data_IF_190629389834
#
_entry.id   IF_190629389834
#
_cell.length_a   1.000
_cell.length_b   1.000
_cell.length_c   1.000
_cell.angle_alpha   90.00
_cell.angle_beta   90.00
_cell.angle_gamma   90.00
#
_symmetry.space_group_name_H-M   'P 1'
#
loop_
_entity.id
_entity.type
_entity.pdbx_description
1 polymer ?
#
# COMPACT_ATOMS: atom_id res chain seq x y z
N UNK A 1 45.82 -42.78 -2.43
CA UNK A 1 45.41 -41.71 -1.74
C UNK A 1 43.98 -41.28 -2.23
N UNK A 2 43.49 -40.87 -1.33
CA UNK A 2 41.79 -40.83 -1.70
C UNK A 2 42.09 -39.74 -2.33
N UNK A 3 40.87 -39.54 -3.69
CA UNK A 3 41.04 -38.35 -4.30
C UNK A 3 40.60 -37.14 -3.48
N UNK A 4 41.23 -35.67 -3.53
CA UNK A 4 40.59 -35.01 -3.29
C UNK A 4 39.46 -34.45 -3.61
N UNK A 5 38.25 -35.22 -3.38
CA UNK A 5 37.06 -34.36 -4.27
C UNK A 5 36.86 -33.32 -4.31
N UNK A 6 37.00 -32.21 -5.06
CA UNK A 6 36.61 -30.98 -4.94
C UNK A 6 35.40 -30.93 -4.39
N UNK A 7 35.15 -29.63 -3.30
CA UNK A 7 33.78 -29.62 -3.17
C UNK A 7 33.54 -28.20 -3.30
N UNK A 8 32.18 -27.78 -3.33
CA UNK A 8 31.86 -26.34 -3.78
C UNK A 8 30.98 -25.75 -2.44
N UNK A 9 30.54 -24.26 -2.49
CA UNK A 9 30.00 -23.65 -1.18
C UNK A 9 28.83 -23.13 -2.27
N UNK A 10 27.46 -23.41 -2.21
CA UNK A 10 26.64 -22.93 -2.94
C UNK A 10 25.75 -21.55 -2.37
N UNK A 11 25.70 -20.37 -3.02
CA UNK A 11 24.94 -19.83 -2.26
C UNK A 11 23.61 -18.36 -3.62
N UNK A 12 23.08 -17.99 -3.10
CA UNK A 12 22.32 -17.15 -3.72
C UNK A 12 23.10 -15.82 -3.27
N UNK A 13 22.29 -15.08 -4.83
CA UNK A 13 23.07 -13.83 -4.68
C UNK A 13 21.65 -12.72 -3.91
N UNK A 14 22.88 -11.19 -2.99
CA UNK A 14 21.86 -10.67 -2.03
C UNK A 14 20.33 -10.30 -2.55
N UNK A 15 20.35 -10.08 -3.74
CA UNK A 15 19.22 -9.96 -4.79
C UNK A 15 17.80 -10.87 -4.85
N UNK A 16 18.67 -11.63 -4.51
CA UNK A 16 17.56 -13.33 -4.73
C UNK A 16 16.86 -13.90 -4.01
N UNK A 17 15.16 -13.71 -4.04
CA UNK A 17 14.56 -14.20 -2.80
C UNK A 17 13.92 -15.70 -2.90
N UNK A 18 14.05 -16.42 -2.42
CA UNK A 18 13.46 -17.86 -2.61
C UNK A 18 12.65 -17.96 -1.71
N UNK A 19 11.20 -18.53 -2.18
CA UNK A 19 9.77 -18.96 -1.68
C UNK A 19 9.77 -19.96 -1.46
N UNK A 20 9.32 -20.47 0.10
CA UNK A 20 9.21 -22.16 0.03
C UNK A 20 7.67 -22.03 0.29
N UNK A 21 6.46 -23.27 -0.16
CA UNK A 21 5.68 -23.34 -0.46
C UNK A 21 4.95 -25.34 -0.10
N UNK A 22 4.85 -25.60 0.54
CA UNK A 22 5.66 -27.55 0.93
C UNK A 22 6.24 -27.47 -0.01
N UNK A 23 6.74 -28.15 -0.87
CA UNK A 23 7.88 -28.89 -2.06
C UNK A 23 8.04 -28.48 -2.94
N UNK A 24 6.86 -26.64 -3.50
CA UNK A 24 6.89 -26.37 -4.31
C UNK A 24 8.32 -24.97 -3.83
N UNK A 25 8.76 -24.15 -5.08
CA UNK A 25 10.03 -23.13 -4.81
C UNK A 25 9.51 -22.55 -5.70
N UNK A 26 10.08 -20.89 -5.40
CA UNK A 26 9.78 -19.78 -6.86
C UNK A 26 11.21 -19.11 -5.86
N UNK A 27 11.68 -18.70 -7.37
CA UNK A 27 13.39 -18.21 -7.10
C UNK A 27 12.95 -17.09 -8.17
N UNK A 28 13.13 -15.52 -7.17
CA UNK A 28 12.77 -14.44 -7.97
C UNK A 28 14.07 -13.54 -7.77
N UNK A 29 14.78 -13.26 -8.79
CA UNK A 29 15.57 -12.02 -9.04
C UNK A 29 15.14 -10.59 -9.28
N UNK A 30 15.07 -10.04 -7.84
CA UNK A 30 14.93 -8.65 -8.10
C UNK A 30 15.40 -7.80 -8.96
N UNK A 31 16.66 -7.88 -9.53
CA UNK A 31 17.41 -7.53 -10.40
C UNK A 31 17.15 -7.48 -12.07
N UNK A 32 16.92 -8.62 -12.32
CA UNK A 32 16.48 -8.72 -13.64
C UNK A 32 15.09 -9.21 -14.18
N UNK A 33 14.57 -9.45 -12.86
CA UNK A 33 12.78 -9.78 -12.77
C UNK A 33 12.62 -10.73 -13.34
N UNK A 34 13.64 -12.30 -13.78
CA UNK A 34 13.28 -13.30 -14.11
C UNK A 34 12.98 -14.24 -12.60
N UNK A 35 12.35 -15.30 -13.06
CA UNK A 35 11.24 -15.94 -12.30
C UNK A 35 11.55 -17.51 -12.35
N UNK A 36 11.94 -17.95 -11.50
CA UNK A 36 11.72 -19.67 -11.78
C UNK A 36 11.52 -20.37 -10.81
N UNK A 37 10.15 -21.31 -11.28
CA UNK A 37 9.23 -21.93 -10.31
C UNK A 37 9.72 -23.72 -10.52
N UNK A 38 10.04 -24.24 -9.28
CA UNK A 38 10.65 -25.56 -8.82
C UNK A 38 8.82 -26.06 -8.29
N UNK A 39 8.62 -27.25 -8.91
CA UNK A 39 7.21 -27.70 -8.44
C UNK A 39 7.58 -29.66 -8.00
N UNK A 40 6.98 -29.66 -6.95
CA UNK A 40 6.87 -31.11 -6.21
C UNK A 40 8.40 -31.41 -5.95
N UNK A 41 9.36 -30.90 -5.71
CA UNK A 41 10.96 -30.50 -6.11
C UNK A 41 11.27 -30.32 -4.41
N UNK A 42 11.00 -31.62 -3.25
CA UNK A 42 11.49 -31.84 -2.03
C UNK A 42 12.65 -31.38 -1.50
N UNK A 43 13.75 -32.04 -2.67
CA UNK A 43 15.39 -31.65 -2.64
C UNK A 43 15.65 -30.40 -2.58
N UNK A 44 14.77 -29.37 -3.82
CA UNK A 44 15.79 -27.88 -3.58
C UNK A 44 14.45 -27.14 -2.83
N UNK A 45 13.30 -27.78 -2.45
CA UNK A 45 12.93 -27.00 -1.25
C UNK A 45 13.56 -27.38 0.12
N UNK A 46 14.17 -28.28 0.55
CA UNK A 46 14.81 -28.27 2.02
C UNK A 46 16.59 -27.27 1.68
N UNK A 47 16.80 -27.18 0.19
CA UNK A 47 18.21 -26.95 -0.24
C UNK A 47 17.65 -25.02 0.01
N UNK A 48 16.59 -24.74 -0.64
CA UNK A 48 16.26 -23.22 -0.34
C UNK A 48 16.10 -22.70 1.20
N UNK A 49 15.66 -23.92 1.89
CA UNK A 49 15.29 -23.26 3.08
C UNK A 49 16.82 -23.47 3.98
N UNK A 50 17.88 -24.70 3.61
CA UNK A 50 18.97 -24.42 4.10
C UNK A 50 19.53 -22.68 3.41
N UNK A 51 19.83 -22.48 2.39
CA UNK A 51 20.24 -21.20 1.68
C UNK A 51 19.67 -20.10 2.09
N UNK A 52 18.88 -19.76 3.21
CA UNK A 52 18.00 -19.12 3.59
C UNK A 52 17.96 -18.91 5.23
N UNK A 53 19.06 -20.03 5.74
CA UNK A 53 19.28 -20.09 7.05
C UNK A 53 20.19 -19.27 7.41
N UNK A 54 20.23 -18.19 8.27
CA UNK A 54 21.39 -17.21 8.71
C UNK A 54 22.86 -18.21 9.72
N UNK A 55 22.15 -19.36 10.33
CA UNK A 55 22.61 -20.43 11.03
C UNK A 55 23.76 -21.29 10.10
N UNK A 56 23.37 -21.47 8.78
CA UNK A 56 24.01 -21.82 7.96
C UNK A 56 25.52 -20.88 7.15
N UNK A 57 25.01 -19.28 7.57
CA UNK A 57 25.62 -18.73 6.80
C UNK A 57 25.11 -18.94 5.22
N UNK A 58 23.73 -18.59 5.26
CA UNK A 58 23.36 -18.43 3.57
C UNK A 58 24.57 -19.33 2.22
N UNK A 59 25.29 -20.19 3.29
CA UNK A 59 25.73 -21.17 2.43
C UNK A 59 25.91 -22.57 2.36
N UNK A 60 25.54 -22.95 1.06
CA UNK A 60 25.86 -24.80 1.72
C UNK A 60 26.48 -25.63 0.75
N UNK A 61 27.37 -26.33 1.50
CA UNK A 61 28.41 -27.11 0.76
C UNK A 61 27.88 -28.59 0.07
N UNK A 62 28.44 -28.61 -1.12
CA UNK A 62 28.15 -29.35 -2.54
C UNK A 62 29.44 -30.43 -2.50
N UNK A 63 29.37 -31.69 -2.55
CA UNK A 63 30.69 -32.13 -2.98
C UNK A 63 29.75 -33.13 -4.48
N UNK A 64 30.50 -33.10 -5.64
CA UNK A 64 30.71 -33.71 -6.41
C UNK A 64 30.42 -35.60 -6.32
N UNK A 65 28.84 -35.61 -6.48
CA UNK A 65 28.73 -37.02 -6.68
C UNK A 65 27.47 -37.27 -5.38
N UNK A 66 27.12 -36.24 -4.86
CA UNK A 66 26.27 -36.28 -3.72
C UNK A 66 24.96 -35.34 -4.67
N UNK A 67 25.53 -34.57 -5.43
CA UNK A 67 23.95 -34.15 -6.72
C UNK A 67 23.40 -34.95 -7.30
N UNK A 68 22.23 -35.20 -7.33
CA UNK A 68 21.06 -35.96 -8.46
C UNK A 68 21.00 -34.96 -9.67
N UNK A 69 20.59 -35.20 -10.54
CA UNK A 69 20.25 -34.94 -11.94
C UNK A 69 19.54 -33.10 -11.65
N UNK A 70 18.27 -33.49 -10.37
CA UNK A 70 17.88 -32.43 -10.27
C UNK A 70 18.22 -31.17 -9.31
N UNK A 71 19.04 -31.37 -9.03
CA UNK A 71 20.44 -30.15 -7.89
C UNK A 71 21.28 -29.85 -9.11
N UNK A 72 21.79 -30.50 -9.94
CA UNK A 72 22.56 -30.05 -11.11
C UNK A 72 21.80 -29.02 -11.81
N UNK A 73 20.65 -29.16 -12.19
CA UNK A 73 19.64 -28.63 -13.12
C UNK A 73 19.77 -27.18 -12.48
N UNK A 74 19.10 -27.34 -10.82
CA UNK A 74 19.14 -26.56 -10.23
C UNK A 74 19.96 -25.30 -10.60
N UNK A 75 21.40 -25.90 -9.77
CA UNK A 75 22.31 -24.93 -10.12
C UNK A 75 22.93 -24.06 -11.03
N UNK A 76 22.53 -25.18 -12.31
CA UNK A 76 23.06 -24.65 -13.60
C UNK A 76 21.60 -23.23 -14.05
N UNK A 77 20.63 -23.59 -13.56
CA UNK A 77 19.12 -22.68 -13.67
C UNK A 77 19.98 -21.09 -12.65
N UNK A 78 20.30 -21.59 -11.62
CA UNK A 78 20.92 -20.05 -10.55
C UNK A 78 21.96 -19.70 -11.16
N UNK A 79 22.78 -20.27 -12.14
CA UNK A 79 23.78 -19.69 -12.98
C UNK A 79 23.60 -18.55 -14.07
N UNK A 80 22.33 -19.53 -14.69
CA UNK A 80 22.29 -19.10 -15.87
C UNK A 80 21.27 -17.59 -15.79
N UNK A 81 20.73 -17.85 -14.95
CA UNK A 81 19.85 -16.42 -14.43
C UNK A 81 20.51 -15.46 -13.43
N UNK A 82 21.70 -15.67 -13.14
CA UNK A 82 22.25 -14.69 -12.53
C UNK A 82 22.28 -14.71 -11.00
N UNK A 83 21.54 -15.69 -10.47
CA UNK A 83 20.82 -15.69 -9.13
C UNK A 83 21.53 -16.72 -7.73
N UNK A 84 22.51 -17.33 -8.27
CA UNK A 84 23.64 -17.67 -7.43
C UNK A 84 24.67 -18.49 -7.98
N UNK A 85 25.72 -19.17 -7.77
CA UNK A 85 27.00 -19.51 -8.05
C UNK A 85 27.94 -20.10 -7.17
N UNK A 86 28.66 -20.90 -7.27
CA UNK A 86 29.40 -21.79 -6.75
C UNK A 86 30.99 -21.20 -6.42
N UNK A 87 31.53 -21.37 -5.15
CA UNK A 87 32.90 -21.03 -4.90
C UNK A 87 33.45 -22.16 -4.42
N UNK A 88 34.52 -22.77 -5.22
CA UNK A 88 35.45 -23.91 -4.40
C UNK A 88 35.56 -23.37 -3.22
N UNK A 89 35.53 -24.90 -2.03
CA UNK A 89 35.60 -24.76 -0.82
C UNK A 89 37.26 -25.10 -0.69
N UNK A 90 37.75 -23.96 -0.13
CA UNK A 90 39.12 -24.33 0.17
C UNK A 90 38.96 -24.65 1.80
N UNK A 91 39.42 -25.78 2.27
CA UNK A 91 39.46 -26.69 3.39
C UNK A 91 38.06 -26.47 4.07
N UNK A 92 37.37 -26.17 5.54
CA UNK A 92 36.20 -26.20 6.29
C UNK A 92 36.58 -24.39 5.99
N UNK A 93 36.81 -23.25 4.99
CA UNK A 93 36.57 -22.42 6.05
C UNK A 93 35.14 -21.62 4.57
N UNK A 94 33.87 -21.36 5.44
CA UNK A 94 32.94 -20.91 4.85
C UNK A 94 33.00 -19.50 3.58
N UNK A 95 32.55 -19.20 2.85
CA UNK A 95 32.71 -18.06 2.39
C UNK A 95 31.79 -17.04 3.22
N UNK A 96 32.20 -16.12 3.19
CA UNK A 96 30.97 -14.70 3.91
C UNK A 96 30.28 -14.20 3.12
N UNK A 97 28.92 -14.93 3.27
CA UNK A 97 27.63 -14.03 2.25
C UNK A 97 26.93 -13.64 3.14
N UNK A 98 26.78 -12.05 2.48
CA UNK A 98 26.06 -11.13 3.09
C UNK A 98 24.71 -10.73 2.18
N UNK A 99 23.33 -11.20 3.01
CA UNK A 99 22.38 -11.38 2.75
C UNK A 99 21.35 -10.35 3.75
N UNK A 100 21.15 -9.03 3.04
CA UNK A 100 19.99 -8.37 3.58
C UNK A 100 18.94 -8.67 4.19
N UNK A 101 18.35 -8.48 5.33
CA UNK A 101 17.37 -8.80 5.52
C UNK A 101 16.55 -7.87 6.25
N UNK A 102 15.36 -7.76 6.26
CA UNK A 102 14.11 -6.91 6.47
C UNK A 102 14.57 -7.00 8.09
N UNK A 103 14.45 -5.70 8.15
CA UNK A 103 14.78 -5.32 9.94
C UNK A 103 13.72 -4.88 10.20
N UNK A 104 12.66 -5.40 10.98
CA UNK A 104 11.50 -6.05 11.56
C UNK A 104 11.33 -4.53 12.31
N UNK A 105 10.32 -3.66 12.43
CA UNK A 105 9.84 -1.92 12.53
C UNK A 105 9.90 -2.38 13.80
N UNK A 106 9.21 -3.38 14.57
CA UNK A 106 8.88 -3.38 15.82
C UNK A 106 10.08 -3.98 16.37
N UNK A 107 11.38 -4.23 16.17
CA UNK A 107 12.55 -4.82 17.18
C UNK A 107 13.08 -3.24 18.00
N UNK A 108 13.29 -4.19 18.97
CA UNK A 108 12.07 -4.49 20.36
C UNK A 108 11.34 -2.42 20.47
N UNK A 109 10.66 -3.03 21.45
CA UNK A 109 9.70 -1.46 21.40
C UNK A 109 10.74 -1.09 22.52
N UNK A 110 11.61 -0.23 22.32
CA UNK A 110 12.32 0.66 23.35
C UNK A 110 10.85 1.61 24.15
N UNK A 111 11.20 1.15 25.41
CA UNK A 111 10.33 2.49 26.46
C UNK A 111 11.67 3.40 25.61
N UNK A 112 12.21 3.65 25.31
CA UNK A 112 13.37 4.26 25.24
C UNK A 112 14.39 4.22 23.71
N UNK A 113 13.90 4.53 22.89
CA UNK A 113 14.49 4.86 21.47
C UNK A 113 14.56 6.51 21.66
N UNK A 114 16.10 6.81 22.21
CA UNK A 114 16.67 8.02 21.92
C UNK A 114 16.68 8.34 20.34
N UNK A 115 15.75 8.65 19.99
CA UNK A 115 15.79 9.61 18.20
C UNK A 115 14.78 8.94 17.64
N UNK A 116 13.53 8.29 18.40
CA UNK A 116 12.09 8.17 17.62
C UNK A 116 11.83 9.14 16.86
N UNK A 117 11.86 9.47 15.40
CA UNK A 117 11.50 10.65 14.91
C UNK A 117 10.31 10.66 14.09
N UNK A 118 8.82 10.94 14.27
CA UNK A 118 7.45 10.45 13.56
C UNK A 118 7.31 10.72 12.11
N UNK A 119 8.43 11.79 11.81
CA UNK A 119 8.61 11.71 10.15
C UNK A 119 9.67 10.81 9.79
N UNK A 120 10.22 9.78 10.30
CA UNK A 120 10.41 8.50 9.48
C UNK A 120 9.23 7.47 8.99
N UNK A 121 8.10 7.41 9.65
CA UNK A 121 7.18 6.71 9.27
C UNK A 121 5.89 7.44 9.24
N UNK A 122 5.68 8.19 9.35
CA UNK A 122 4.20 9.48 8.95
C UNK A 122 4.61 9.87 7.41
N UNK A 123 3.62 9.71 7.04
CA UNK A 123 3.47 10.26 5.56
C UNK A 123 2.07 10.86 5.22
N UNK A 124 0.84 10.58 5.75
CA UNK A 124 -0.73 11.40 5.70
C UNK A 124 -1.29 11.04 6.81
N UNK A 125 -2.02 12.34 7.57
CA UNK A 125 -2.86 12.25 8.15
C UNK A 125 -3.90 13.01 7.63
N UNK A 126 -5.23 11.84 7.22
CA UNK A 126 -6.13 12.25 6.68
C UNK A 126 -7.23 12.49 8.06
N UNK A 127 -7.73 14.17 8.24
CA UNK A 127 -8.48 14.77 8.63
C UNK A 127 -10.03 14.55 8.32
N UNK A 128 -10.63 13.93 8.81
CA UNK A 128 -12.14 14.29 8.47
C UNK A 128 -12.66 15.00 8.79
N UNK A 129 -13.46 16.07 8.08
CA UNK A 129 -13.78 17.61 8.76
C UNK A 129 -15.38 17.33 9.12
N UNK A 130 -16.06 16.87 8.17
CA UNK A 130 -17.38 16.65 8.78
C UNK A 130 -17.72 14.87 8.40
N UNK A 131 -18.85 14.43 9.20
CA UNK A 131 -19.24 12.97 8.31
C UNK A 131 -21.46 12.53 8.50
N UNK A 132 -21.52 12.35 7.83
CA UNK A 132 -23.07 12.58 7.53
C UNK A 132 -23.81 10.94 7.55
N UNK A 133 -25.42 11.37 8.11
CA UNK A 133 -26.10 9.67 7.38
C UNK A 133 -25.98 9.61 6.72
N UNK A 134 -26.21 10.55 5.92
CA UNK A 134 -26.84 10.75 4.30
C UNK A 134 -25.37 10.36 3.44
N UNK A 135 -24.27 9.49 2.84
CA UNK A 135 -23.48 9.50 2.00
C UNK A 135 -23.64 10.67 1.36
N UNK A 136 -23.00 11.53 0.60
CA UNK A 136 -23.16 13.06 0.09
C UNK A 136 -23.57 12.27 -1.76
N UNK A 137 -23.36 11.05 -1.54
CA UNK A 137 -23.94 10.24 -2.58
C UNK A 137 -24.27 9.15 -2.79
N UNK A 138 -25.82 8.94 -2.84
CA UNK A 138 -26.62 7.87 -2.64
C UNK A 138 -25.90 6.46 -3.39
N UNK A 139 -25.60 5.90 -2.33
CA UNK A 139 -24.88 4.03 -2.88
C UNK A 139 -23.55 4.29 -2.20
N UNK A 140 -23.10 4.79 -1.70
CA UNK A 140 -21.59 4.85 -1.76
C UNK A 140 -21.14 4.92 -0.16
N UNK A 141 -22.01 3.87 0.62
CA UNK A 141 -22.14 4.04 2.31
C UNK A 141 -20.82 3.50 2.93
N UNK A 142 -20.09 2.24 2.18
CA UNK A 142 -19.13 2.01 2.48
C UNK A 142 -17.43 2.49 1.67
N UNK A 143 -17.85 3.41 1.29
CA UNK A 143 -16.78 4.08 0.35
C UNK A 143 -15.62 4.43 1.17
N UNK A 144 -15.96 5.12 2.65
CA UNK A 144 -14.73 4.98 3.44
C UNK A 144 -13.91 4.01 3.95
N UNK A 145 -14.19 2.83 3.68
CA UNK A 145 -13.29 1.89 4.33
C UNK A 145 -12.42 1.45 2.85
N UNK A 146 -12.62 1.83 1.56
CA UNK A 146 -12.45 1.49 -0.08
C UNK A 146 -11.31 2.64 0.42
N UNK A 147 -11.76 3.69 0.42
CA UNK A 147 -11.17 4.94 -0.35
C UNK A 147 -11.13 6.23 0.71
N UNK A 148 -10.41 7.18 0.74
CA UNK A 148 -10.44 8.33 2.07
C UNK A 148 -11.60 9.02 1.60
N UNK A 149 -12.64 9.04 1.18
CA UNK A 149 -13.91 10.18 1.00
C UNK A 149 -15.20 9.61 1.65
N UNK A 150 -16.10 10.30 1.30
CA UNK A 150 -17.55 9.88 1.93
C UNK A 150 -17.46 8.92 3.80
N UNK A 151 -17.35 10.35 4.49
CA UNK A 151 -17.02 9.67 5.91
C UNK A 151 -19.02 9.63 6.13
N UNK A 152 -19.16 8.29 6.60
CA UNK A 152 -20.23 8.27 7.19
C UNK A 152 -20.61 8.21 8.65
N UNK A 153 -21.34 8.60 9.18
CA UNK A 153 -21.84 8.08 10.38
C UNK A 153 -23.28 7.95 10.84
N UNK A 154 -23.72 7.42 11.09
CA UNK A 154 -25.17 6.59 11.26
C UNK A 154 -25.30 7.41 12.68
N UNK A 155 -25.09 8.24 13.46
CA UNK A 155 -25.41 9.04 14.42
C UNK A 155 -26.05 10.66 14.52
N UNK A 156 -25.86 10.61 12.43
CA UNK A 156 -26.00 11.96 12.21
C UNK A 156 -24.91 12.77 11.76
N UNK A 157 -24.73 14.19 11.55
CA UNK A 157 -23.87 15.17 11.24
C UNK A 157 -22.97 15.60 11.98
N UNK A 158 -21.95 15.26 11.83
CA UNK A 158 -20.65 16.31 12.82
C UNK A 158 -19.65 16.66 12.29
N UNK A 159 -19.04 17.12 12.71
CA UNK A 159 -18.24 18.14 12.34
C UNK A 159 -16.97 18.05 13.49
N UNK A 160 -15.46 18.04 12.59
CA UNK A 160 -14.26 18.83 13.85
C UNK A 160 -13.68 20.06 14.10
N UNK A 161 -13.68 20.40 15.09
CA UNK A 161 -13.29 21.78 15.24
C UNK A 161 -12.10 22.38 14.27
N UNK A 162 -11.73 23.36 14.05
CA UNK A 162 -10.45 23.57 13.21
C UNK A 162 -9.67 23.90 13.73
N UNK A 163 -9.80 24.25 15.39
CA UNK A 163 -8.53 23.74 16.47
C UNK A 163 -7.97 22.83 16.45
N UNK A 164 -8.99 21.47 16.83
CA UNK A 164 -8.43 20.24 16.76
C UNK A 164 -7.55 19.70 15.87
N UNK A 165 -7.67 20.02 14.20
CA UNK A 165 -7.15 19.67 13.18
C UNK A 165 -5.15 20.53 13.39
N UNK A 166 -5.55 21.45 13.42
CA UNK A 166 -4.14 22.13 14.00
C UNK A 166 -3.10 21.91 15.04
N UNK A 167 -4.25 21.61 16.12
CA UNK A 167 -3.41 21.46 17.21
C UNK A 167 -2.93 19.95 17.18
N UNK A 168 -3.41 19.03 16.53
CA UNK A 168 -2.52 17.73 15.72
C UNK A 168 -1.74 17.44 14.67
N UNK A 169 -1.72 18.56 13.94
CA UNK A 169 -0.77 18.61 13.43
C UNK A 169 0.22 19.75 13.09
N UNK A 170 0.00 20.93 13.56
CA UNK A 170 1.46 21.99 13.23
C UNK A 170 2.49 21.35 14.14
N UNK A 171 2.72 20.69 15.29
CA UNK A 171 4.12 20.08 15.22
C UNK A 171 4.45 19.22 14.12
N UNK A 172 4.09 19.12 13.57
CA UNK A 172 4.32 18.13 12.66
C UNK A 172 4.64 18.76 11.24
N UNK A 173 4.23 20.11 10.96
CA UNK A 173 4.03 20.90 9.61
C UNK A 173 5.52 21.38 9.31
N UNK A 174 5.91 20.81 8.08
CA UNK A 174 7.32 21.33 7.61
C UNK A 174 7.77 19.68 7.65
N UNK A 175 7.41 18.40 7.83
CA UNK A 175 8.23 17.30 8.35
C UNK A 175 8.65 16.65 6.77
N UNK A 176 8.99 16.36 6.13
CA UNK A 176 9.43 16.27 4.37
C UNK A 176 9.02 15.17 4.18
N UNK A 177 8.09 15.43 3.16
CA UNK A 177 7.57 14.31 2.75
C UNK A 177 5.87 13.48 3.46
N UNK A 178 5.69 14.54 4.89
CA UNK A 178 4.14 14.57 5.03
C UNK A 178 3.22 15.17 4.54
N UNK A 179 1.85 15.06 4.18
CA UNK A 179 0.80 15.89 3.53
C UNK A 179 -0.03 15.46 4.21
N UNK A 180 -0.91 16.76 5.02
CA UNK A 180 -2.18 16.81 5.29
C UNK A 180 -3.33 16.50 4.49
N UNK A 181 -3.98 15.50 4.20
CA UNK A 181 -5.50 14.91 3.77
C UNK A 181 -6.62 15.80 4.77
N UNK A 182 -7.35 16.72 3.68
CA UNK A 182 -8.82 16.88 4.03
C UNK A 182 -9.97 16.40 3.37
N UNK A 183 -10.84 15.52 4.22
CA UNK A 183 -11.65 14.09 3.65
C UNK A 183 -13.11 14.53 4.42
N UNK A 184 -14.13 14.30 4.12
CA UNK A 184 -15.51 14.13 4.82
C UNK A 184 -16.66 13.52 4.27
N UNK A 185 -17.40 13.51 4.46
CA UNK A 185 -18.84 13.60 3.76
C UNK A 185 -19.17 14.46 2.74
N UNK A 186 -18.76 15.94 2.83
CA UNK A 186 -18.63 17.13 1.76
C UNK A 186 -17.91 18.04 2.67
N UNK A 187 -16.30 18.29 2.23
CA UNK A 187 -15.98 19.55 2.81
C UNK A 187 -16.38 20.79 2.37
N UNK A 188 -17.33 20.79 1.34
CA UNK A 188 -17.94 22.08 1.01
C UNK A 188 -19.16 22.87 1.80
N UNK A 189 -19.72 21.66 2.49
CA UNK A 189 -20.41 21.65 3.92
C UNK A 189 -20.03 22.37 4.97
N UNK A 190 -18.65 22.16 5.23
CA UNK A 190 -18.22 21.94 6.67
C UNK A 190 -18.37 23.49 6.94
N UNK A 191 -18.55 24.22 8.17
CA UNK A 191 -19.48 25.25 8.84
C UNK A 191 -18.08 26.27 8.96
N UNK A 192 -17.26 25.86 9.25
CA UNK A 192 -16.12 26.45 9.38
C UNK A 192 -15.10 26.14 8.44
N UNK A 193 -14.92 26.22 7.49
CA UNK A 193 -14.40 25.98 6.45
C UNK A 193 -13.53 27.56 5.75
N UNK A 194 -13.78 28.01 5.89
CA UNK A 194 -13.21 29.90 5.84
C UNK A 194 -12.31 30.02 7.67
N UNK A 195 -12.46 29.47 8.32
CA UNK A 195 -11.80 29.71 9.41
C UNK A 195 -10.16 28.55 9.24
N UNK A 196 -10.54 27.38 8.61
CA UNK A 196 -10.03 26.63 8.61
C UNK A 196 -8.94 27.14 7.57
N UNK A 197 -9.47 27.20 5.78
CA UNK A 197 -8.75 27.62 4.90
C UNK A 197 -7.51 29.40 5.40
N UNK A 198 -8.25 30.46 6.32
CA UNK A 198 -7.51 31.39 6.68
C UNK A 198 -5.96 30.67 7.74
N UNK A 199 -6.38 29.85 8.23
CA UNK A 199 -5.14 28.97 9.14
C UNK A 199 -4.18 28.17 8.31
N UNK A 200 -4.57 27.22 7.49
CA UNK A 200 -4.24 26.87 6.51
C UNK A 200 -2.74 27.42 5.02
N UNK A 201 -3.68 28.71 5.43
CA UNK A 201 -2.82 29.47 4.59
C UNK A 201 -0.98 29.80 5.40
N UNK A 202 -0.58 30.12 6.22
CA UNK A 202 0.08 29.44 6.81
C UNK A 202 1.13 28.07 7.26
N UNK A 203 0.53 27.33 6.81
CA UNK A 203 1.47 26.06 6.59
C UNK A 203 1.98 26.34 5.26
N UNK A 204 3.40 25.15 5.90
CA UNK A 204 4.47 24.71 4.48
C UNK A 204 4.34 23.46 3.81
N UNK A 205 3.32 22.64 4.67
CA UNK A 205 2.92 21.25 4.33
C UNK A 205 2.65 21.35 3.21
N UNK A 206 2.12 20.12 2.32
CA UNK A 206 1.39 20.30 1.37
C UNK A 206 0.10 19.55 1.75
N UNK A 207 -1.32 20.62 1.80
CA UNK A 207 -2.69 20.11 1.94
C UNK A 207 -3.41 19.57 0.45
N UNK A 208 -4.19 18.34 0.68
CA UNK A 208 -5.34 18.01 -0.52
C UNK A 208 -6.76 17.47 0.51
N UNK A 209 -7.04 18.45 -0.60
CA UNK A 209 -8.57 18.48 -0.36
C UNK A 209 -9.29 17.33 -1.13
N UNK A 210 -9.70 16.45 -0.41
CA UNK A 210 -10.72 15.34 -1.04
C UNK A 210 -11.95 15.62 -1.22
N UNK A 211 -12.91 15.96 -2.31
CA UNK A 211 -14.08 16.25 -2.55
C UNK A 211 -14.95 15.13 -3.12
N UNK A 212 -15.96 14.96 -2.60
CA UNK A 212 -17.15 14.23 -4.43
C UNK A 212 -17.37 15.22 -4.77
N UNK A 213 -17.85 14.67 -5.55
CA UNK A 213 -18.34 15.62 -7.10
C UNK A 213 -19.58 14.64 -8.09
N UNK A 214 -20.64 15.34 -7.87
CA UNK A 214 -20.91 16.81 -7.44
C UNK A 214 -20.70 16.87 -5.68
N UNK A 215 -20.83 18.04 -5.65
CA UNK A 215 -20.16 18.59 -4.26
C UNK A 215 -21.58 19.79 -4.05
N UNK A 216 -21.72 20.00 -3.00
CA UNK A 216 -22.67 20.77 -2.43
C UNK A 216 -22.02 22.51 -2.95
N UNK A 217 -21.49 23.10 -2.57
CA UNK A 217 -21.11 24.06 -3.04
C UNK A 217 -19.56 24.17 -4.03
N UNK A 218 -19.56 24.77 -5.12
CA UNK A 218 -18.74 24.34 -6.16
C UNK A 218 -17.80 25.46 -5.75
N UNK A 219 -17.90 26.38 -6.00
CA UNK A 219 -17.50 28.01 -5.52
C UNK A 219 -16.62 28.18 -4.56
N UNK A 220 -16.47 26.83 -3.69
CA UNK A 220 -15.31 26.99 -2.74
C UNK A 220 -14.37 26.59 -3.27
N UNK A 221 -14.42 25.51 -4.04
CA UNK A 221 -12.97 24.65 -5.20
C UNK A 221 -12.46 26.01 -5.27
N UNK A 222 -12.40 27.06 -6.17
CA UNK A 222 -11.21 28.03 -6.24
C UNK A 222 -10.72 28.74 -5.34
N UNK A 223 -11.85 28.75 -3.87
CA UNK A 223 -10.99 29.28 -2.79
C UNK A 223 -9.68 28.03 -2.46
N UNK A 224 -10.06 26.98 -2.39
CA UNK A 224 -9.48 25.56 -2.14
C UNK A 224 -7.94 25.85 -2.95
N UNK A 225 -8.25 26.02 -4.31
CA UNK A 225 -6.73 25.75 -4.96
C UNK A 225 -6.19 27.09 -5.29
N UNK A 226 -6.67 27.95 -4.47
CA UNK A 226 -5.81 28.97 -5.14
C UNK A 226 -4.69 29.18 -3.63
N UNK A 227 -4.34 28.36 -2.62
CA UNK A 227 -3.89 28.17 -1.21
C UNK A 227 -2.41 27.50 -2.43
N UNK A 228 -1.02 27.98 -1.70
CA UNK A 228 -0.34 27.89 -2.22
C UNK A 228 0.28 26.10 -2.71
N UNK A 229 0.16 25.41 -1.70
CA UNK A 229 0.10 24.18 -1.49
C UNK A 229 -0.47 23.31 -1.67
N UNK A 230 -1.74 23.41 -2.45
CA UNK A 230 -3.24 22.81 -2.36
C UNK A 230 -3.10 21.84 -3.42
N UNK A 231 -3.79 20.70 -3.53
CA UNK A 231 -4.19 19.68 -4.43
C UNK A 231 -5.94 19.67 -4.11
N UNK A 232 -6.32 18.95 -5.44
CA UNK A 232 -7.85 18.94 -5.37
C UNK A 232 -8.14 17.26 -5.56
N UNK A 233 -8.63 16.30 -4.76
CA UNK A 233 -8.76 15.34 -5.57
C UNK A 233 -10.07 14.85 -5.35
N UNK A 234 -10.86 15.24 -6.58
CA UNK A 234 -12.53 14.75 -6.91
C UNK A 234 -12.30 13.68 -7.11
N UNK A 235 -13.63 13.16 -6.03
CA UNK A 235 -14.34 11.84 -6.00
C UNK A 235 -15.59 11.76 -7.02
N UNK A 236 -15.46 11.70 -8.36
CA UNK A 236 -16.63 11.58 -9.17
C UNK A 236 -17.55 10.11 -9.07
N UNK A 237 -18.66 10.35 -8.93
CA UNK A 237 -20.18 9.65 -8.81
C UNK A 237 -20.38 9.56 -9.60
N UNK A 238 -21.39 8.22 -10.22
CA UNK A 238 -22.02 8.01 -11.93
C UNK A 238 -23.46 7.92 -11.40
N UNK A 239 -24.28 8.59 -12.42
CA UNK A 239 -23.95 9.34 -13.11
C UNK A 239 -23.88 10.69 -13.41
N UNK A 240 -24.13 11.48 -12.37
CA UNK A 240 -24.28 12.49 -12.25
C UNK A 240 -23.06 13.48 -12.00
N UNK A 241 -22.09 12.78 -11.74
CA UNK A 241 -20.86 13.38 -11.57
C UNK A 241 -19.90 13.97 -12.89
N UNK A 242 -20.54 13.01 -14.08
CA UNK A 242 -19.79 12.79 -15.71
C UNK A 242 -20.88 13.80 -16.18
N UNK A 243 -22.28 13.74 -15.99
CA UNK A 243 -22.73 14.64 -16.70
C UNK A 243 -22.77 16.23 -16.62
N UNK A 244 -22.09 16.68 -15.00
CA UNK A 244 -21.75 17.84 -14.55
C UNK A 244 -20.33 17.92 -14.95
N UNK A 245 -18.97 16.77 -15.28
CA UNK A 245 -18.29 17.70 -15.58
C UNK A 245 -17.57 18.01 -16.56
N UNK A 246 -18.14 18.86 -17.65
CA UNK A 246 -17.97 19.93 -18.58
C UNK A 246 -17.86 21.50 -18.11
N UNK A 247 -19.15 21.59 -17.13
CA UNK A 247 -19.36 22.41 -16.47
C UNK A 247 -18.23 22.83 -15.69
N UNK A 248 -17.60 22.28 -15.31
CA UNK A 248 -16.15 21.88 -14.11
C UNK A 248 -14.93 21.89 -14.82
N UNK A 249 -15.17 21.40 -16.33
CA UNK A 249 -13.29 21.64 -16.82
C UNK A 249 -13.37 23.41 -17.61
N UNK A 250 -14.76 23.75 -17.68
CA UNK A 250 -15.21 24.87 -18.63
C UNK A 250 -14.77 26.03 -17.84
N UNK A 251 -14.73 26.01 -16.62
CA UNK A 251 -14.06 27.26 -15.35
C UNK A 251 -12.70 27.71 -15.46
N UNK A 252 -12.66 29.17 -15.51
CA UNK A 252 -11.62 29.56 -15.89
C UNK A 252 -10.23 29.27 -14.90
N UNK A 253 -10.60 28.83 -13.41
CA UNK A 253 -10.16 28.81 -12.59
C UNK A 253 -9.41 27.12 -12.88
N UNK A 254 -9.93 26.46 -13.72
CA UNK A 254 -9.51 24.67 -13.75
C UNK A 254 -8.26 25.10 -14.70
N UNK A 255 -8.80 25.53 -15.33
CA UNK A 255 -7.56 25.78 -17.05
C UNK A 255 -6.26 26.15 -16.47
N UNK A 256 -6.26 26.80 -15.40
CA UNK A 256 -5.18 27.80 -14.53
C UNK A 256 -3.99 26.44 -13.74
N UNK A 257 -5.28 25.64 -13.29
CA UNK A 257 -4.52 24.68 -12.06
C UNK A 257 -4.76 23.49 -12.21
N UNK A 258 -5.12 22.64 -13.60
CA UNK A 258 -5.24 21.53 -13.80
C UNK A 258 -4.31 20.38 -13.10
N UNK A 259 -3.30 21.05 -12.97
CA UNK A 259 -1.86 20.04 -12.75
C UNK A 259 -2.32 19.36 -11.81
N UNK A 260 -2.88 20.37 -10.45
CA UNK A 260 -3.21 20.56 -8.94
C UNK A 260 -4.46 19.30 -8.43
N UNK A 261 -5.19 19.03 -9.93
CA UNK A 261 -6.42 18.39 -9.65
C UNK A 261 -6.30 16.66 -10.22
N UNK A 262 -6.73 16.30 -9.21
CA UNK A 262 -7.18 14.61 -9.38
C UNK A 262 -8.60 14.73 -9.56
N UNK A 263 -8.37 12.86 -10.66
CA UNK A 263 -10.13 13.05 -10.93
C UNK A 263 -10.48 11.47 -10.47
N UNK A 264 -10.98 10.75 -9.60
CA UNK A 264 -11.34 9.64 -9.34
C UNK A 264 -12.56 8.98 -9.89
N UNK A 265 -12.71 8.49 -10.66
CA UNK A 265 -13.79 8.08 -11.11
C UNK A 265 -14.12 6.82 -10.54
N UNK A 266 -15.64 6.98 -9.21
CA UNK A 266 -15.82 5.55 -9.04
C UNK A 266 -16.85 4.99 -9.64
N UNK A 267 -16.58 3.57 -9.92
CA UNK A 267 -16.99 2.36 -10.84
C UNK A 267 -17.44 1.36 -10.26
N UNK A 268 -18.66 0.69 -10.43
CA UNK A 268 -19.31 -0.52 -10.22
C UNK A 268 -19.14 -1.45 -11.47
N UNK A 269 -19.33 -1.39 -12.31
CA UNK A 269 -19.02 -2.30 -13.28
C UNK A 269 -18.39 -1.56 -14.56
N UNK A 270 -18.26 -2.85 -15.55
CA UNK A 270 -17.61 -2.77 -17.10
C UNK A 270 -18.37 -1.19 -17.74
N UNK A 271 -19.37 -1.25 -17.46
CA UNK A 271 -20.40 -0.87 -18.62
C UNK A 271 -20.42 0.90 -17.97
N UNK A 272 -20.16 1.12 -17.09
CA UNK A 272 -20.02 2.68 -16.22
C UNK A 272 -18.27 2.55 -16.36
N UNK A 273 -17.15 1.81 -16.39
CA UNK A 273 -16.03 2.29 -16.96
C UNK A 273 -15.92 2.63 -18.41
N UNK A 274 -16.53 2.32 -19.64
CA UNK A 274 -17.02 2.19 -20.96
C UNK A 274 -17.10 3.75 -20.95
N UNK A 275 -18.30 3.55 -20.58
CA UNK A 275 -19.24 4.72 -20.44
C UNK A 275 -18.09 6.38 -19.99
N UNK A 276 -17.32 6.05 -18.71
CA UNK A 276 -16.22 7.01 -18.28
C UNK A 276 -15.28 7.03 -19.33
N UNK A 277 -14.75 5.97 -19.72
CA UNK A 277 -13.57 6.20 -20.93
C UNK A 277 -14.06 7.14 -22.46
N UNK A 278 -15.13 6.70 -22.95
CA UNK A 278 -15.68 7.78 -23.98
C UNK A 278 -16.05 8.74 -23.37
N UNK A 279 -15.97 9.58 -22.38
CA UNK A 279 -16.01 11.09 -22.13
C UNK A 279 -15.12 11.20 -22.01
N UNK A 280 -13.82 10.58 -21.46
CA UNK A 280 -12.27 11.14 -21.03
C UNK A 280 -11.54 11.49 -22.48
N UNK A 281 -12.22 10.63 -23.36
CA UNK A 281 -11.40 10.63 -24.56
C UNK A 281 -11.73 12.23 -25.13
N UNK A 282 -12.61 13.02 -25.11
CA UNK A 282 -13.18 14.20 -25.75
C UNK A 282 -12.52 15.30 -24.50
N UNK A 283 -12.27 15.26 -22.98
CA UNK A 283 -11.70 16.11 -22.78
C UNK A 283 -10.63 16.42 -22.27
N UNK A 284 -9.68 15.62 -22.67
CA UNK A 284 -8.36 15.75 -22.47
C UNK A 284 -7.79 15.69 -21.08
N UNK A 285 -8.57 15.38 -20.02
CA UNK A 285 -8.04 15.08 -18.66
C UNK A 285 -6.54 14.17 -18.69
N UNK A 286 -5.86 14.92 -17.55
CA UNK A 286 -4.79 13.74 -17.33
C UNK A 286 -4.68 13.10 -16.37
N UNK A 287 -4.88 13.46 -15.40
CA UNK A 287 -4.93 12.92 -13.71
C UNK A 287 -6.35 12.18 -13.35
N UNK A 288 -6.23 11.24 -14.44
CA UNK A 288 -7.55 10.57 -13.84
C UNK A 288 -7.32 8.90 -13.40
N UNK A 289 -7.86 8.38 -12.43
CA UNK A 289 -7.81 7.18 -11.44
C UNK A 289 -9.73 6.60 -12.18
N UNK A 290 -9.46 5.33 -12.24
CA UNK A 290 -10.43 5.09 -12.19
C UNK A 290 -10.41 3.75 -10.68
N UNK A 291 -11.76 3.90 -9.64
CA UNK A 291 -11.33 3.47 -8.19
C UNK A 291 -12.65 2.41 -8.37
N UNK A 292 -12.37 1.29 -8.64
CA UNK A 292 -13.56 0.02 -8.23
C UNK A 292 -14.21 0.59 -6.70
N UNK A 293 -15.61 0.54 -7.09
CA UNK A 293 -16.50 0.19 -5.45
C UNK A 293 -16.98 -0.85 -5.10
N UNK A 294 -16.72 -1.25 -4.57
CA UNK A 294 -17.27 -2.75 -4.20
C UNK A 294 -18.93 -2.57 -3.74
N UNK A 295 -20.04 -2.95 -3.66
CA UNK A 295 -20.87 -2.44 -2.88
C UNK A 295 -21.70 -3.80 -2.58
N UNK A 296 -21.32 -4.63 -2.42
CA UNK A 296 -21.70 -6.28 -2.25
C UNK A 296 -22.76 -6.81 -2.94
N UNK A 297 -22.85 -6.32 -4.37
CA UNK A 297 -23.37 -6.88 -5.35
C UNK A 297 -22.94 -7.38 -6.02
N UNK A 298 -21.51 -6.59 -6.85
CA UNK A 298 -20.92 -6.34 -7.77
C UNK A 298 -19.29 -7.60 -7.91
N UNK A 299 -19.90 -8.19 -6.86
CA UNK A 299 -18.69 -9.90 -6.82
C UNK A 299 -18.08 -10.36 -7.85
N UNK A 300 -19.24 -10.25 -8.90
CA UNK A 300 -18.75 -10.81 -10.24
C UNK A 300 -17.42 -9.39 -11.10
N UNK A 301 -17.84 -8.72 -11.24
CA UNK A 301 -17.38 -7.50 -11.56
C UNK A 301 -16.20 -7.50 -11.17
N UNK A 302 -15.83 -7.87 -9.60
CA UNK A 302 -14.22 -7.31 -9.28
C UNK A 302 -13.73 -8.84 -9.52
N UNK A 303 -14.55 -9.84 -9.44
CA UNK A 303 -13.86 -11.17 -10.25
C UNK A 303 -12.81 -11.10 -11.07
N UNK A 304 -13.45 -10.79 -12.25
CA UNK A 304 -13.31 -10.29 -14.11
C UNK A 304 -12.35 -9.11 -14.06
N UNK A 305 -12.11 -8.51 -13.05
CA UNK A 305 -11.84 -6.79 -13.21
C UNK A 305 -10.43 -5.98 -12.21
N UNK A 306 -10.78 -6.97 -11.15
CA UNK A 306 -9.76 -6.95 -10.13
C UNK A 306 -8.96 -7.62 -9.60
N UNK A 307 -9.55 -8.82 -9.58
CA UNK A 307 -8.79 -10.18 -9.18
C UNK A 307 -7.36 -10.29 -10.00
N UNK A 308 -6.34 -10.73 -9.51
CA UNK A 308 -4.99 -10.60 -10.34
C UNK A 308 -4.77 -11.96 -10.53
N UNK A 309 -4.78 -11.98 -12.22
CA UNK A 309 -4.03 -13.56 -12.58
C UNK A 309 -2.70 -13.23 -12.28
N UNK A 310 -1.94 -14.81 -12.36
CA UNK A 310 -0.49 -15.13 -12.47
C UNK A 310 0.21 -14.10 -13.14
N UNK A 311 -0.75 -13.55 -14.38
CA UNK A 311 0.56 -12.62 -15.23
C UNK A 311 0.78 -11.00 -14.55
N UNK A 312 -0.04 -10.73 -13.96
CA UNK A 312 -0.44 -9.80 -13.46
C UNK A 312 0.79 -9.35 -12.45
N UNK A 313 0.88 -10.55 -11.30
CA UNK A 313 1.60 -10.69 -10.65
C UNK A 313 2.67 -10.62 -10.94
N UNK A 314 3.20 -11.49 -11.86
CA UNK A 314 4.72 -11.48 -12.40
C UNK A 314 5.10 -10.37 -13.07
N UNK A 315 4.00 -9.68 -13.82
CA UNK A 315 4.35 -8.67 -14.69
C UNK A 315 4.04 -7.38 -13.68
N UNK A 316 3.97 -7.73 -12.23
CA UNK A 316 4.16 -6.75 -11.43
C UNK A 316 5.88 -5.97 -11.15
N UNK A 317 6.95 -6.95 -10.97
CA UNK A 317 8.41 -6.82 -11.17
C UNK A 317 8.99 -5.91 -10.32
N UNK A 318 8.45 -6.13 -8.70
CA UNK A 318 8.96 -5.65 -7.37
C UNK A 318 10.53 -5.73 -7.43
N UNK A 319 11.08 -4.53 -7.53
CA UNK A 319 12.22 -4.16 -6.85
C UNK A 319 12.34 -4.88 -5.42
N UNK A 320 14.02 -4.71 -5.25
CA UNK A 320 14.66 -5.70 -3.97
C UNK A 320 14.00 -4.87 -2.83
N UNK A 321 13.79 -3.69 -2.26
CA UNK A 321 13.31 -2.85 -1.28
C UNK A 321 11.58 -3.25 -1.49
N UNK A 322 10.91 -3.32 -2.53
CA UNK A 322 9.42 -3.93 -2.44
C UNK A 322 9.21 -5.45 -1.56
N UNK A 323 9.92 -6.03 -1.98
CA UNK A 323 10.00 -7.56 -1.86
C UNK A 323 10.40 -7.72 -0.28
N UNK A 324 11.33 -6.46 0.20
CA UNK A 324 11.10 -6.79 1.16
C UNK A 324 10.31 -6.07 2.42
N UNK A 325 10.36 -4.68 1.92
CA UNK A 325 8.72 -4.34 2.81
C UNK A 325 7.48 -4.99 3.04
N UNK A 326 7.53 -5.60 1.87
CA UNK A 326 6.17 -6.67 1.94
C UNK A 326 5.99 -8.06 2.53
N UNK A 327 7.41 -8.36 2.65
CA UNK A 327 8.03 -9.16 4.50
C UNK A 327 7.53 -8.90 5.39
N UNK A 328 7.16 -7.19 5.90
CA UNK A 328 7.15 -6.90 7.21
C UNK A 328 6.28 -5.77 7.67
N UNK A 329 5.82 -5.57 6.37
CA UNK A 329 4.65 -4.17 6.65
C UNK A 329 3.36 -4.13 5.56
N UNK A 330 2.41 -3.51 5.38
CA UNK A 330 1.74 -3.04 4.26
C UNK A 330 2.47 -1.66 3.67
N UNK A 331 2.88 -1.64 2.52
CA UNK A 331 3.73 -0.61 2.07
C UNK A 331 2.72 0.32 1.38
N UNK A 332 0.99 0.35 1.25
CA UNK A 332 0.13 0.81 0.60
C UNK A 332 -0.02 1.80 2.38
N UNK A 333 -0.52 1.32 3.17
CA UNK A 333 -1.58 1.66 4.50
C UNK A 333 -0.20 2.20 5.02
N UNK A 334 1.08 2.07 5.19
CA UNK A 334 2.07 2.30 5.93
C UNK A 334 2.44 3.72 6.09
N UNK A 335 2.14 4.65 6.97
CA UNK A 335 2.78 6.31 7.50
C UNK A 335 1.14 6.59 7.41
N UNK A 336 -0.15 6.17 7.10
CA UNK A 336 -1.23 6.82 6.90
C UNK A 336 -2.01 6.99 8.48
N UNK A 337 -2.68 7.46 8.85
CA UNK A 337 -3.65 8.06 10.09
C UNK A 337 -4.85 8.76 9.15
N UNK A 338 -5.43 8.48 9.79
CA UNK A 338 -7.42 8.68 9.47
C UNK A 338 -8.06 9.52 10.69
N UNK A 339 -7.88 10.21 10.94
CA UNK A 339 -8.93 11.05 12.36
C UNK A 339 -9.99 11.82 12.23
N UNK A 340 -11.17 10.87 12.56
CA UNK A 340 -12.79 10.81 12.36
C UNK A 340 -13.21 12.53 13.37
N UNK A 341 -14.17 12.73 12.96
CA UNK A 341 -14.71 14.34 13.65
C UNK A 341 -14.97 13.74 14.77
N UNK A 342 -15.04 12.63 15.36
CA UNK A 342 -14.95 11.96 17.09
C UNK A 342 -13.88 12.43 17.95
N UNK A 343 -12.77 12.18 16.97
CA UNK A 343 -11.36 12.20 17.30
C UNK A 343 -10.55 11.23 17.44
N UNK A 344 -11.41 10.48 17.40
CA UNK A 344 -10.94 8.78 16.64
C UNK A 344 -9.95 8.72 16.14
N UNK A 345 -9.10 7.80 16.34
CA UNK A 345 -7.69 7.80 14.75
C UNK A 345 -7.63 6.13 14.26
N UNK A 346 -7.30 6.42 13.28
CA UNK A 346 -7.47 4.69 12.75
C UNK A 346 -5.96 4.90 12.03
N UNK A 347 -4.99 3.30 11.79
CA UNK A 347 -4.11 3.53 10.60
C UNK A 347 -4.69 2.93 9.43
N UNK A 348 -5.92 2.44 9.55
CA UNK A 348 -6.92 1.88 8.32
C UNK A 348 -8.33 1.46 8.89
N UNK A 349 -8.83 2.22 8.40
CA UNK A 349 -10.62 2.49 8.82
C UNK A 349 -11.48 1.03 8.60
N UNK A 350 -10.63 -0.07 8.32
CA UNK A 350 -11.08 -1.45 8.08
C UNK A 350 -10.40 -2.18 9.73
N UNK A 351 -9.82 -1.52 10.51
CA UNK A 351 -9.24 -1.63 12.10
C UNK A 351 -10.08 -1.45 13.23
N UNK A 352 -9.40 -1.80 14.30
CA UNK A 352 -9.83 -0.94 15.40
C UNK A 352 -9.30 0.10 15.46
N UNK A 353 -10.18 1.55 16.65
CA UNK A 353 -9.17 2.73 16.55
C UNK A 353 -8.25 2.43 17.51
N UNK A 354 -6.69 3.05 16.89
CA UNK A 354 -6.04 3.07 17.51
C UNK A 354 -5.61 4.05 19.15
N UNK A 355 -6.98 4.44 19.04
CA UNK A 355 -7.01 5.66 20.19
C UNK A 355 -7.81 6.79 19.82
N UNK A 356 -7.51 8.33 20.84
CA UNK A 356 -7.77 9.57 20.24
C UNK A 356 -7.29 10.81 20.53
N UNK A 357 -7.42 11.85 19.64
CA UNK A 357 -6.46 12.82 19.79
C UNK A 357 -6.84 13.68 20.97
N UNK A 358 -8.06 13.63 21.18
CA UNK A 358 -8.28 14.57 22.19
C UNK A 358 -7.62 14.17 23.70
N UNK A 359 -7.17 12.76 23.83
CA UNK A 359 -6.46 11.89 25.09
C UNK A 359 -5.43 11.58 24.86
N UNK A 360 -4.57 11.49 23.52
CA UNK A 360 -3.31 11.09 23.47
C UNK A 360 -2.71 12.14 22.14
N UNK A 361 -1.70 12.08 22.14
CA UNK A 361 -0.62 12.44 21.12
C UNK A 361 -0.78 11.61 19.59
N UNK A 362 -0.60 12.63 18.08
CA UNK A 362 -0.28 12.02 17.53
C UNK A 362 0.70 10.74 17.02
N UNK A 363 2.09 11.46 18.11
CA UNK A 363 3.48 10.52 18.28
C UNK A 363 3.67 9.31 19.19
N UNK A 364 2.58 9.68 19.99
CA UNK A 364 2.23 8.13 21.19
C UNK A 364 1.03 7.17 20.00
N UNK A 365 0.37 7.70 19.48
CA UNK A 365 -0.82 6.69 18.24
C UNK A 365 0.09 5.84 17.00
N UNK A 366 1.63 6.85 16.74
CA UNK A 366 2.08 6.08 15.44
C UNK A 366 2.64 5.18 15.99
N UNK A 367 3.43 5.45 17.63
CA UNK A 367 4.38 4.38 18.47
C UNK A 367 3.01 3.20 18.76
N UNK A 368 1.87 3.48 18.95
CA UNK A 368 1.10 1.81 19.19
C UNK A 368 0.84 1.38 17.89
N UNK A 369 0.61 1.92 16.97
CA UNK A 369 0.48 1.03 15.26
C UNK A 369 1.64 0.56 14.94
N UNK A 370 2.93 1.22 15.02
CA UNK A 370 4.07 0.68 14.45
C UNK A 370 4.52 -0.76 15.56
N UNK A 371 3.79 -0.73 16.95
CA UNK A 371 4.14 -2.03 18.07
C UNK A 371 3.59 -3.03 17.98
N UNK A 372 1.79 -2.78 18.08
CA UNK A 372 0.82 -3.63 18.29
C UNK A 372 -0.06 -3.12 17.12
N UNK A 373 -0.06 -2.42 15.88
CA UNK A 373 -1.02 -2.50 15.04
C UNK A 373 -1.39 -3.12 13.94
N UNK A 374 -2.27 -3.67 13.45
CA UNK A 374 -2.35 -4.29 12.06
C UNK A 374 -2.73 -3.04 10.89
N UNK A 375 -3.04 -1.95 10.90
CA UNK A 375 -2.95 -0.90 9.72
C UNK A 375 -1.95 -1.06 8.67
N UNK A 376 -0.27 -0.93 9.37
CA UNK A 376 0.62 -0.78 8.60
C UNK A 376 1.49 -1.93 8.77
N UNK A 377 0.92 -3.02 9.66
CA UNK A 377 1.69 -4.42 9.70
C UNK A 377 1.15 -5.77 8.72
N UNK A 378 0.31 -5.46 8.79
CA UNK A 378 -0.95 -6.22 8.08
C UNK A 378 0.10 -6.78 6.97
N UNK A 379 0.63 -7.92 6.01
CA UNK A 379 0.81 -7.95 5.11
C UNK A 379 0.71 -9.85 4.79
N UNK A 380 1.02 -10.10 3.54
CA UNK A 380 0.48 -11.72 3.33
C UNK A 380 0.79 -12.86 3.79
N UNK A 381 2.14 -12.36 4.64
CA UNK A 381 2.96 -13.75 5.73
C UNK A 381 1.67 -14.00 6.76
N UNK A 382 1.03 -13.12 7.09
CA UNK A 382 -0.27 -13.17 8.43
C UNK A 382 -1.52 -13.92 7.95
N UNK A 383 -2.15 -13.60 6.46
CA UNK A 383 -3.32 -13.60 6.04
C UNK A 383 -3.65 -15.04 5.38
N UNK A 384 -4.65 -16.18 5.88
CA UNK A 384 -4.72 -16.79 4.59
C UNK A 384 -5.61 -17.06 3.82
N UNK A 385 -5.76 -17.36 2.81
CA UNK A 385 -4.50 -18.48 1.85
C UNK A 385 -3.32 -18.10 1.96
N UNK A 386 -2.70 -16.96 1.75
CA UNK A 386 -1.84 -16.19 0.99
C UNK A 386 -0.46 -16.33 1.66
N UNK A 387 -0.77 -16.64 2.87
CA UNK A 387 0.90 -17.17 3.96
C UNK A 387 1.61 -18.58 3.38
N UNK A 388 0.85 -19.48 2.78
CA UNK A 388 0.91 -20.65 2.14
C UNK A 388 1.91 -20.47 0.59
N UNK A 389 1.02 -19.08 0.09
CA UNK A 389 1.60 -18.73 -1.60
C UNK A 389 3.16 -18.58 -1.74
N UNK A 390 3.45 -19.08 -3.16
CA UNK A 390 4.72 -19.16 -3.53
C UNK A 390 4.58 -17.74 -3.59
N UNK A 391 3.74 -16.85 -4.42
CA UNK A 391 3.52 -15.35 -4.76
C UNK A 391 3.89 -14.36 -3.40
N UNK A 392 3.43 -14.95 -2.76
CA UNK A 392 3.37 -13.29 -1.41
C UNK A 392 4.18 -12.74 -1.42
N UNK A 393 4.86 -12.49 -2.00
CA UNK A 393 6.53 -11.27 -1.83
C UNK A 393 6.37 -10.62 -3.32
N UNK A 394 5.89 -11.14 -4.29
CA UNK A 394 5.48 -10.37 -5.33
C UNK A 394 3.88 -9.94 -5.99
N UNK A 395 2.97 -10.58 -5.08
CA UNK A 395 1.81 -9.81 -4.80
C UNK A 395 1.65 -8.80 -4.25
N UNK A 396 1.00 -7.62 -4.66
CA UNK A 396 0.38 -6.62 -4.13
C UNK A 396 0.05 -6.23 -2.59
N UNK A 397 0.39 -5.41 -1.98
CA UNK A 397 -0.09 -5.71 -0.30
C UNK A 397 -1.05 -5.45 0.06
N UNK A 398 -1.75 -6.07 0.95
CA UNK A 398 -3.40 -6.42 1.11
C UNK A 398 -3.83 -5.12 1.42
N UNK A 399 -4.75 -5.26 0.38
CA UNK A 399 -5.51 -3.76 0.20
C UNK A 399 -6.52 -3.84 0.89
N UNK A 400 -7.46 -2.56 0.99
CA UNK A 400 -8.61 -2.04 1.61
C UNK A 400 -9.47 -2.91 1.15
N UNK A 401 -9.80 -3.72 -0.15
CA UNK A 401 -11.05 -4.13 -0.28
C UNK A 401 -10.71 -5.32 0.19
N UNK A 402 -10.02 -6.39 -0.09
CA UNK A 402 -9.46 -7.11 0.77
C UNK A 402 -9.89 -7.43 2.58
N UNK A 403 -9.17 -5.93 3.37
CA UNK A 403 -9.64 -5.91 4.44
C UNK A 403 -11.40 -5.97 4.40
N UNK A 404 -12.07 -4.93 4.20
CA UNK A 404 -13.66 -4.64 3.83
C UNK A 404 -14.51 -5.77 3.58
N UNK A 405 -13.52 -6.88 2.50
CA UNK A 405 -14.59 -8.14 3.05
C UNK A 405 -13.79 -9.25 3.63
N UNK A 406 -12.77 -9.00 4.10
CA UNK A 406 -12.53 -10.19 4.90
C UNK A 406 -11.92 -11.21 3.87
N UNK A 407 -11.59 -11.28 2.65
CA UNK A 407 -11.08 -11.91 1.64
C UNK A 407 -9.80 -11.81 1.15
N UNK A 408 -8.56 -12.03 1.85
CA UNK A 408 -7.35 -11.52 1.04
C UNK A 408 -6.73 -12.57 0.05
N UNK A 409 -7.61 -13.18 -0.68
CA UNK A 409 -7.26 -14.03 -2.34
C UNK A 409 -7.68 -12.87 -3.20
N UNK A 410 -7.42 -12.01 -3.48
CA UNK A 410 -7.99 -11.21 -4.90
C UNK A 410 -7.30 -11.87 -6.18
N UNK A 411 -7.16 -12.97 -6.16
CA UNK A 411 -6.11 -13.71 -7.78
C UNK A 411 -7.31 -14.94 -7.72
N UNK A 412 -6.14 -15.61 -8.89
CA UNK A 412 -6.82 -16.97 -9.04
C UNK A 412 -5.97 -18.29 -9.28
N UNK A 413 -5.38 -17.68 -8.47
CA UNK A 413 -3.68 -18.30 -8.15
C UNK A 413 -4.12 -19.73 -7.04
N UNK A 414 -4.99 -19.62 -6.46
CA UNK A 414 -5.48 -20.51 -5.01
C UNK A 414 -6.83 -20.82 -4.80
#
# INVERSE_FOLDING_TARGET
MPGNKESYWLFLEPFVHCVTAGDDVLIYNSVTHTVTEYKSSPGISSLCRDLDDPSKGFTIRISPGDENSEIRDFISGLRNSHSGDLIRAIGDTRPAVIRPRPVLVNYPPPEEFPGFNVGDYLKNIYFSLNASEIPAAHGYTWAMYQFPCFTYNERGYTEMAPADVLKNYLPYDGIPGLTVDLTGADITLYSRLDELITRLKKLVSSVVFHIPFPCHDPEVIEQLIRLKNSRISFYITLPEGTSLLPGLIDNPWFRLKKSRIDFNFIIRSLEEYSNVAAILSETGLKRVFFLPYYDKENMEFFRENIFLSRDDIMGSKPGQRQVYSRQILNDQGFGKLYVMPSGEVFANMNEAPLGNIHNETITGLVKREIYTGKGWNLNRMQVSPCSGCLYRFLCPPVGNYERFMQRFNFCDIL
#
